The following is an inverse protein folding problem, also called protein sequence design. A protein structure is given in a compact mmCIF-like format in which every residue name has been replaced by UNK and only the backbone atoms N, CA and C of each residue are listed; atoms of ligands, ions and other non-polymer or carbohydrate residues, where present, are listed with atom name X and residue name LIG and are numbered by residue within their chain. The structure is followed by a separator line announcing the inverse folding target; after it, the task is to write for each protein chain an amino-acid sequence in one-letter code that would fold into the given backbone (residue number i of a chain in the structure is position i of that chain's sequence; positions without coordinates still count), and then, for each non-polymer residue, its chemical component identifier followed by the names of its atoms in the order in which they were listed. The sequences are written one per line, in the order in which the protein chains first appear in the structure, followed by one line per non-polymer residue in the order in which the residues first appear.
data_IF_725076484417
#
_entry.id   IF_725076484417
#
_cell.length_a   1.000
_cell.length_b   1.000
_cell.length_c   1.000
_cell.angle_alpha   90.00
_cell.angle_beta   90.00
_cell.angle_gamma   90.00
#
_symmetry.space_group_name_H-M   'P 1'
#
loop_
_entity.id
_entity.type
_entity.pdbx_description
1 polymer ?
#
# COMPACT_ATOMS: atom_id res chain seq x y z
N UNK A 1 -1.09 8.47 10.88
CA UNK A 1 -0.86 7.85 10.49
C UNK A 1 -1.45 7.71 9.04
N UNK A 2 -2.92 6.72 8.98
CA UNK A 2 -3.72 6.42 7.77
C UNK A 2 -4.11 7.93 6.89
N UNK A 3 -5.05 9.28 8.15
CA UNK A 3 -4.92 10.17 7.16
C UNK A 3 -4.11 11.26 6.71
N UNK A 4 -2.75 11.11 7.77
CA UNK A 4 -1.62 11.62 7.00
C UNK A 4 -1.00 11.27 6.01
N UNK A 5 -1.05 9.96 5.83
CA UNK A 5 -0.68 9.35 4.24
C UNK A 5 -1.55 10.02 3.08
N UNK A 6 -3.00 9.75 3.73
CA UNK A 6 -3.91 10.16 2.27
C UNK A 6 -3.33 11.43 1.89
N UNK A 7 -3.53 12.66 3.16
CA UNK A 7 -3.33 13.98 2.70
C UNK A 7 -2.18 14.24 2.03
N UNK A 8 -0.99 13.48 2.47
CA UNK A 8 0.21 13.88 1.33
C UNK A 8 -0.05 13.01 -0.47
N UNK A 9 -0.70 11.64 -0.24
CA UNK A 9 -0.89 11.75 -1.74
C UNK A 9 -1.80 12.26 -2.25
N UNK A 10 -2.81 12.86 -1.66
CA UNK A 10 -3.78 13.90 -2.22
C UNK A 10 -2.96 15.34 -2.64
N UNK A 11 -2.19 15.74 -1.76
CA UNK A 11 -1.59 17.07 -2.11
C UNK A 11 -0.67 16.57 -3.40
N UNK A 12 -0.32 15.45 -3.49
CA UNK A 12 0.55 15.21 -4.89
C UNK A 12 -0.71 15.13 -6.11
N UNK A 13 -1.89 14.88 -6.08
CA UNK A 13 -2.84 15.56 -6.87
C UNK A 13 -3.81 14.15 -7.38
N UNK A 14 -3.11 13.10 -5.98
CA UNK A 14 -4.17 11.66 -6.56
C UNK A 14 -5.16 11.95 -6.29
N UNK A 15 -6.46 11.82 -6.52
CA UNK A 15 -7.60 11.40 -5.73
C UNK A 15 -7.80 9.96 -4.71
N UNK A 16 -7.79 10.63 -3.93
CA UNK A 16 -7.70 9.78 -2.08
C UNK A 16 -9.49 9.76 -1.79
N UNK A 17 -9.78 8.57 -1.72
CA UNK A 17 -10.87 8.37 -0.97
C UNK A 17 -10.39 7.17 0.51
N UNK A 18 -10.96 7.55 1.53
CA UNK A 18 -10.40 7.20 2.68
C UNK A 18 -11.81 6.38 3.20
N UNK A 19 -11.44 5.23 4.06
CA UNK A 19 -12.64 4.21 4.24
C UNK A 19 -13.67 3.78 3.68
N UNK A 20 -13.28 3.65 2.58
CA UNK A 20 -14.45 3.43 1.51
C UNK A 20 -15.26 2.70 1.93
N UNK A 21 -17.12 2.48 1.52
CA UNK A 21 -17.80 1.48 2.38
C UNK A 21 -17.41 -0.33 1.36
N UNK A 22 -18.13 -0.70 1.97
CA UNK A 22 -17.84 -2.57 1.43
C UNK A 22 -17.98 -2.18 -0.29
N UNK A 23 -19.59 -1.34 -0.38
CA UNK A 23 -19.67 -1.36 -1.80
C UNK A 23 -18.84 -0.31 -2.62
N UNK A 24 -18.19 0.55 -2.16
CA UNK A 24 -17.49 0.87 -2.84
C UNK A 24 -15.77 0.02 -3.22
N UNK A 25 -16.05 -0.83 -2.56
CA UNK A 25 -14.40 -1.33 -2.12
C UNK A 25 -15.04 -2.64 -3.45
N UNK A 26 -16.17 -3.24 -3.51
CA UNK A 26 -16.35 -4.20 -4.20
C UNK A 26 -16.67 -3.89 -5.58
N UNK A 27 -17.27 -2.69 -5.69
CA UNK A 27 -17.54 -1.62 -7.07
C UNK A 27 -15.45 -1.58 -7.69
N UNK A 28 -15.14 -1.15 -7.30
CA UNK A 28 -13.85 -0.75 -7.19
C UNK A 28 -12.82 -2.04 -7.75
N UNK A 29 -12.77 -3.24 -7.32
CA UNK A 29 -12.47 -4.45 -7.76
C UNK A 29 -12.84 -5.13 -8.55
N UNK A 30 -13.98 -4.58 -8.96
CA UNK A 30 -14.85 -5.49 -10.51
C UNK A 30 -14.34 -4.40 -11.17
N UNK A 31 -14.21 -3.04 -11.11
CA UNK A 31 -14.00 -2.20 -12.33
C UNK A 31 -12.50 -2.23 -12.55
N UNK A 32 -11.35 -2.90 -11.46
CA UNK A 32 -9.78 -2.58 -11.86
C UNK A 32 -9.61 -4.20 -12.06
N UNK A 33 -10.39 -5.52 -11.82
CA UNK A 33 -10.79 -6.83 -12.08
C UNK A 33 -9.31 -7.45 -11.11
N UNK A 34 -9.36 -6.81 -9.98
CA UNK A 34 -8.93 -6.82 -8.54
C UNK A 34 -9.48 -7.60 -8.12
N UNK A 35 -8.96 -8.96 -7.23
CA UNK A 35 -9.66 -9.67 -6.42
C UNK A 35 -9.40 -9.22 -4.54
N UNK A 36 -10.47 -9.79 -3.62
CA UNK A 36 -10.28 -9.60 -2.48
C UNK A 36 -11.41 -9.76 -1.75
N UNK A 37 -11.10 -10.19 -0.56
CA UNK A 37 -12.33 -10.77 0.38
C UNK A 37 -13.61 -9.76 0.74
N UNK A 38 -15.10 -9.72 0.60
CA UNK A 38 -16.00 -8.97 0.93
C UNK A 38 -16.27 -8.36 2.16
N UNK A 39 -15.85 -9.27 3.14
CA UNK A 39 -15.41 -8.78 4.68
C UNK A 39 -14.31 -8.04 4.75
N UNK A 40 -13.45 -7.50 4.57
CA UNK A 40 -11.99 -7.11 4.68
C UNK A 40 -12.74 -5.10 3.86
N UNK A 41 -12.30 -4.62 4.84
CA UNK A 41 -11.72 -3.11 4.65
C UNK A 41 -10.24 -2.72 4.15
N UNK A 42 -10.38 -2.22 3.28
CA UNK A 42 -9.11 -1.55 3.02
C UNK A 42 -9.30 -0.70 3.20
N UNK A 43 -8.27 0.25 3.17
CA UNK A 43 -8.05 2.03 3.65
C UNK A 43 -8.61 3.22 2.69
N UNK A 44 -8.39 2.58 1.26
CA UNK A 44 -8.20 3.71 0.99
C UNK A 44 -8.86 2.67 -0.93
N UNK A 45 -9.34 4.06 -1.63
CA UNK A 45 -9.36 3.75 -3.04
C UNK A 45 -8.59 5.21 -3.75
N UNK A 46 -7.02 4.71 -3.83
CA UNK A 46 -6.42 5.57 -4.67
C UNK A 46 -6.60 5.80 -6.32
N UNK A 47 -7.29 6.88 -7.12
CA UNK A 47 -7.17 6.74 -8.42
C UNK A 47 -8.21 5.14 -8.51
N UNK A 48 -9.50 5.02 -7.77
CA UNK A 48 -10.28 3.64 -8.18
C UNK A 48 -9.55 2.70 -7.88
N UNK A 49 -8.60 2.59 -7.60
CA UNK A 49 -7.93 1.36 -6.90
C UNK A 49 -7.58 1.37 -5.57
N UNK A 50 -8.26 -0.34 -5.34
CA UNK A 50 -8.16 -0.17 -3.32
C UNK A 50 -6.78 -0.78 -2.88
N UNK A 51 -6.50 0.23 -2.34
CA UNK A 51 -5.11 0.14 -1.43
C UNK A 51 -5.09 0.18 0.12
N UNK A 52 -4.21 -0.78 0.74
CA UNK A 52 -4.44 -0.58 2.12
C UNK A 52 -2.74 -0.12 2.60
N UNK A 53 -3.02 0.44 3.83
CA UNK A 53 -1.86 1.74 4.45
C UNK A 53 -0.78 0.52 5.06
N UNK A 54 0.46 0.63 5.22
CA UNK A 54 1.22 0.22 6.09
C UNK A 54 2.46 1.20 6.76
N UNK A 55 2.41 1.23 8.13
CA UNK A 55 3.37 2.36 8.74
C UNK A 55 3.94 1.65 9.75
N UNK A 56 5.54 1.40 9.13
CA UNK A 56 6.41 0.56 10.11
C UNK A 56 6.63 1.86 10.75
N UNK A 57 6.66 1.51 12.39
CA UNK A 57 7.13 2.66 13.49
C UNK A 57 8.34 2.36 14.09
N UNK A 58 8.56 1.31 14.25
CA UNK A 58 9.94 0.98 15.02
C UNK A 58 10.67 0.67 13.91
N UNK A 59 12.11 0.70 13.90
CA UNK A 59 13.45 0.36 13.08
C UNK A 59 13.30 -1.16 12.60
N UNK A 60 12.25 -1.74 12.35
CA UNK A 60 12.02 -2.77 11.42
C UNK A 60 12.72 -3.08 10.59
N UNK A 61 13.54 -4.10 9.87
CA UNK A 61 14.49 -4.77 9.12
C UNK A 61 13.38 -4.46 7.55
N UNK A 62 13.91 -4.53 6.89
CA UNK A 62 13.33 -4.55 5.51
C UNK A 62 11.90 -5.86 5.12
N UNK A 63 12.80 -6.74 5.82
CA UNK A 63 12.49 -8.45 5.71
C UNK A 63 11.00 -8.13 6.69
N UNK A 64 10.94 -7.38 7.64
CA UNK A 64 9.68 -7.37 8.27
C UNK A 64 8.31 -6.52 7.76
N UNK A 65 9.19 -5.34 7.03
CA UNK A 65 8.20 -4.91 6.09
C UNK A 65 7.29 -5.73 4.88
N UNK A 66 8.45 -6.60 4.70
CA UNK A 66 8.16 -7.56 3.17
C UNK A 66 6.79 -8.17 3.55
N UNK A 67 7.35 -9.27 4.87
CA UNK A 67 5.95 -10.47 5.84
C UNK A 67 5.06 -9.12 6.14
N UNK A 68 4.75 -7.91 6.32
CA UNK A 68 4.05 -7.53 6.80
C UNK A 68 2.50 -7.33 5.03
N UNK A 69 3.26 -6.90 4.37
CA UNK A 69 3.07 -6.65 3.32
C UNK A 69 2.21 -7.48 2.32
N UNK A 70 3.45 -9.36 2.61
CA UNK A 70 2.68 -10.35 2.19
C UNK A 70 1.51 -11.05 2.90
N UNK A 71 1.56 -10.66 4.51
CA UNK A 71 0.23 -11.17 4.83
C UNK A 71 -1.15 -10.09 4.64
N UNK A 72 -1.00 -8.64 3.83
CA UNK A 72 -2.07 -8.38 3.71
C UNK A 72 -2.41 -9.04 2.24
N UNK A 73 -1.43 -9.02 1.43
CA UNK A 73 -2.10 -9.92 0.03
C UNK A 73 -2.68 -11.00 0.32
N UNK A 74 -2.13 -12.01 0.94
CA UNK A 74 -2.03 -13.43 1.23
C UNK A 74 -3.82 -13.85 1.78
N UNK A 75 -3.92 -12.78 2.33
CA UNK A 75 -5.02 -12.17 3.63
C UNK A 75 -6.15 -11.91 2.88
N UNK A 76 -5.87 -11.88 0.98
CA UNK A 76 -6.91 -11.31 0.17
C UNK A 76 -7.39 -9.88 0.76
N UNK A 77 -6.53 -8.88 1.73
CA UNK A 77 -7.40 -7.95 1.89
C UNK A 77 -6.84 -7.09 0.55
N UNK A 78 -5.88 -7.15 0.15
CA UNK A 78 -5.43 -5.75 -0.94
C UNK A 78 -4.23 -6.61 -1.96
N UNK A 79 -4.17 -5.88 -2.86
CA UNK A 79 -3.14 -6.21 -3.77
C UNK A 79 -2.76 -4.89 -4.45
N UNK A 80 -2.52 -3.89 -3.75
CA UNK A 80 -1.31 -2.81 -4.02
C UNK A 80 -1.49 -2.29 -2.13
N UNK A 81 -0.15 -1.68 -2.11
CA UNK A 81 -0.15 -1.07 -0.38
C UNK A 81 1.02 -0.26 -0.97
N UNK A 82 -0.16 1.11 0.21
CA UNK A 82 0.77 2.19 0.41
C UNK A 82 1.84 2.48 1.90
N UNK A 83 2.74 2.16 1.55
CA UNK A 83 3.96 2.39 2.71
C UNK A 83 3.83 3.74 3.32
N UNK A 84 3.55 4.09 4.53
CA UNK A 84 4.19 5.34 5.03
C UNK A 84 5.35 5.45 5.86
N UNK A 85 6.30 5.54 5.70
CA UNK A 85 7.68 5.30 5.62
C UNK A 85 8.67 6.13 6.64
N UNK A 86 7.20 7.47 6.99
CA UNK A 86 7.75 9.16 7.44
C UNK A 86 8.37 8.62 8.91
N UNK A 87 8.05 7.42 9.67
CA UNK A 87 8.51 7.53 11.26
C UNK A 87 9.44 6.62 11.06
N UNK A 88 9.57 5.59 9.74
CA UNK A 88 10.58 4.67 9.54
C UNK A 88 11.32 5.00 9.12
N UNK A 89 12.88 3.82 9.94
CA UNK A 89 14.38 4.93 9.75
C UNK A 89 14.91 3.41 9.60
N UNK A 90 14.67 2.76 8.45
CA UNK A 90 15.57 1.37 7.69
C UNK A 90 16.19 2.06 6.29
N UNK A 91 16.43 0.85 5.88
CA UNK A 91 17.30 1.31 4.57
C UNK A 91 16.17 0.90 2.88
N UNK A 92 16.29 2.61 2.68
CA UNK A 92 15.28 2.13 1.09
C UNK A 92 15.75 1.41 0.33
N UNK A 93 17.39 1.17 0.17
CA UNK A 93 18.10 0.13 -1.01
C UNK A 93 17.93 -1.04 -0.78
N UNK A 94 17.82 -1.59 0.73
CA UNK A 94 17.66 -2.68 1.19
C UNK A 94 16.11 -2.81 1.15
N UNK A 95 15.09 -2.47 1.40
CA UNK A 95 13.88 -2.18 1.00
C UNK A 95 13.25 -2.52 -0.41
N UNK A 96 13.36 -2.05 -1.20
CA UNK A 96 13.91 -2.13 -2.87
C UNK A 96 14.46 -3.43 -2.88
N UNK A 97 15.61 -4.04 -2.85
CA UNK A 97 16.28 -4.82 -2.96
C UNK A 97 15.25 -6.11 -2.51
N UNK A 98 14.86 -5.90 -1.06
CA UNK A 98 14.08 -7.12 -0.53
C UNK A 98 12.82 -7.09 -1.66
N UNK A 99 11.71 -6.14 -2.27
CA UNK A 99 10.57 -6.67 -2.67
C UNK A 99 11.15 -7.31 -4.28
N UNK A 100 12.29 -6.67 -4.39
CA UNK A 100 12.97 -7.26 -5.58
C UNK A 100 13.50 -8.72 -5.77
N UNK A 101 13.99 -9.29 -5.28
CA UNK A 101 14.48 -10.48 -4.75
C UNK A 101 13.38 -11.44 -4.49
N UNK A 102 12.08 -10.88 -3.63
CA UNK A 102 11.35 -12.09 -3.28
C UNK A 102 10.33 -11.27 -3.72
N UNK A 103 9.96 -11.11 -5.03
CA UNK A 103 8.43 -11.01 -5.42
C UNK A 103 7.22 -11.68 -4.29
N UNK A 104 6.26 -11.05 -4.26
CA UNK A 104 5.21 -11.65 -3.67
C UNK A 104 4.53 -11.66 -4.51
N UNK A 105 3.27 -12.99 -4.65
CA UNK A 105 2.24 -13.31 -5.67
C UNK A 105 0.91 -12.42 -5.16
N UNK A 106 0.26 -11.73 -6.33
CA UNK A 106 -0.56 -11.29 -6.04
C UNK A 106 -0.34 -9.66 -5.55
N UNK A 107 0.60 -9.45 -5.37
CA UNK A 107 1.51 -7.67 -4.73
C UNK A 107 1.50 -7.17 -6.82
N UNK A 108 0.57 -6.37 -6.84
CA UNK A 108 0.59 -5.09 -8.11
C UNK A 108 1.23 -4.06 -8.52
N UNK A 109 0.98 -3.46 -6.73
CA UNK A 109 1.81 -2.42 -6.61
C UNK A 109 1.86 -2.36 -5.23
N UNK A 110 3.35 -1.35 -4.90
CA UNK A 110 3.98 -1.24 -3.65
C UNK A 110 4.52 0.61 -4.19
N UNK A 111 3.73 1.64 -3.59
CA UNK A 111 4.44 3.10 -3.32
C UNK A 111 4.39 3.26 -1.75
N UNK A 112 5.40 4.15 -1.91
CA UNK A 112 5.90 4.63 -0.56
C UNK A 112 5.77 6.26 -0.31
N UNK A 113 4.97 6.44 0.65
CA UNK A 113 5.42 8.09 1.32
C UNK A 113 6.25 8.09 2.30
N UNK A 114 7.42 8.99 1.80
CA UNK A 114 9.05 8.89 1.96
C UNK A 114 9.03 10.11 3.38
N UNK A 115 9.98 10.43 3.95
CA UNK A 115 9.85 10.98 5.34
C UNK A 115 9.77 12.68 5.07
N UNK A 116 10.33 13.38 4.00
CA UNK A 116 10.12 14.09 2.97
C UNK A 116 8.65 14.36 2.24
N UNK A 117 8.68 13.47 2.50
CA UNK A 117 6.87 13.49 1.71
C UNK A 117 7.22 13.03 0.01
N UNK A 118 7.67 12.86 -0.40
CA UNK A 118 8.23 12.40 -1.50
C UNK A 118 7.40 11.04 -1.82
N UNK A 119 6.46 10.48 -3.11
CA UNK A 119 6.02 9.53 -3.53
C UNK A 119 6.91 8.59 -4.05
N UNK A 120 7.55 7.55 -3.62
CA UNK A 120 8.02 6.57 -4.85
C UNK A 120 7.83 5.32 -4.92
N UNK A 121 7.61 4.85 -5.79
CA UNK A 121 7.38 3.68 -6.06
C UNK A 121 8.26 2.49 -6.37
N UNK A 122 7.92 1.47 -5.59
CA UNK A 122 8.86 0.21 -5.09
C UNK A 122 8.36 -0.96 -5.94
N UNK A 123 7.17 -0.73 -6.45
CA UNK A 123 6.81 -1.93 -7.24
C UNK A 123 5.67 -1.05 -8.32
N UNK A 124 6.09 -1.12 -9.27
CA UNK A 124 5.17 -0.44 -10.77
C UNK A 124 4.22 -0.66 -10.60
N UNK A 125 2.94 -0.84 -11.28
CA UNK A 125 1.90 -1.01 -11.64
C UNK A 125 2.03 -0.89 -13.42
N UNK A 126 2.50 -2.45 -13.69
CA UNK A 126 2.30 -2.75 -15.31
C UNK A 126 1.00 -2.76 -16.22
#
# INVERSE_FOLDING_TARGET
MENECADRVAGKGYRVHQNPTRQEVADARLETGDSGRPEKAPDFLIEGHVFDCYAPTAPVPARAVWSAVSRKVDAEQTQRVMLNLHDWRGDLAALHKQFHDWPITGLKELAAVTRDGAIIQIIRRD
#
